data_IF_461207464326
#
_entry.id   IF_461207464326
#
_cell.length_a   1.000
_cell.length_b   1.000
_cell.length_c   1.000
_cell.angle_alpha   90.00
_cell.angle_beta   90.00
_cell.angle_gamma   90.00
#
_symmetry.space_group_name_H-M   'P 1'
#
loop_
_entity.id
_entity.type
_entity.pdbx_description
1 polymer ?
#
# COMPACT_ATOMS: atom_id res chain seq x y z
N UNK A 1 -7.50 -25.15 0.66
CA UNK A 1 -6.22 -24.99 0.60
C UNK A 1 -5.33 -24.57 1.89
N UNK A 2 -4.75 -24.43 2.60
CA UNK A 2 -3.89 -23.93 3.61
C UNK A 2 -2.18 -23.15 3.51
N UNK A 3 -2.73 -21.76 3.82
CA UNK A 3 -1.96 -20.55 3.62
C UNK A 3 -0.97 -20.58 4.75
N UNK A 4 0.14 -20.10 4.58
CA UNK A 4 0.64 -19.73 5.55
C UNK A 4 1.65 -18.37 4.73
N UNK A 5 1.23 -16.93 5.94
CA UNK A 5 1.14 -16.29 5.51
C UNK A 5 2.59 -15.25 6.54
N UNK A 6 3.40 -14.78 6.18
CA UNK A 6 4.70 -14.45 7.14
C UNK A 6 5.00 -12.92 7.01
N UNK A 7 4.56 -12.01 8.04
CA UNK A 7 4.63 -10.82 8.12
C UNK A 7 5.83 -10.33 9.42
N UNK A 8 6.04 -9.32 8.78
CA UNK A 8 6.77 -8.10 10.02
C UNK A 8 6.15 -7.53 11.16
N UNK A 9 4.66 -7.45 10.53
CA UNK A 9 4.13 -6.77 11.47
C UNK A 9 2.18 -7.01 11.11
N UNK A 10 1.46 -7.16 12.15
CA UNK A 10 -0.19 -7.52 12.01
C UNK A 10 -0.64 -6.86 13.47
N UNK A 11 -2.59 -6.90 12.66
CA UNK A 11 -3.17 -6.32 13.43
C UNK A 11 -3.48 -7.35 14.86
N UNK A 12 -4.12 -6.86 15.37
CA UNK A 12 -4.76 -5.83 15.62
C UNK A 12 -3.44 -4.25 16.86
N UNK A 13 -2.08 -5.26 16.42
CA UNK A 13 -1.16 -4.22 17.67
C UNK A 13 -0.40 -3.85 16.32
N UNK A 14 -1.01 -2.88 15.19
CA UNK A 14 0.05 -2.54 14.41
C UNK A 14 -1.33 -1.52 13.79
N UNK A 15 -1.05 -0.04 13.54
CA UNK A 15 -2.22 0.93 12.93
C UNK A 15 -1.20 1.21 11.41
N UNK A 16 -0.37 0.16 11.02
CA UNK A 16 0.80 0.63 9.68
C UNK A 16 -0.43 -0.09 8.82
N UNK A 17 -0.81 0.31 7.77
CA UNK A 17 -1.52 0.09 6.36
C UNK A 17 -0.94 -0.84 5.90
N UNK A 18 0.39 -1.55 5.76
CA UNK A 18 0.18 -2.83 5.51
C UNK A 18 0.36 -3.65 6.15
N UNK A 19 0.00 -4.20 7.26
CA UNK A 19 -0.68 -4.48 8.76
C UNK A 19 -2.06 -4.72 8.77
N UNK A 20 -2.91 -3.73 7.94
CA UNK A 20 -4.41 -4.13 7.61
C UNK A 20 -4.37 -4.46 6.32
N UNK A 21 -3.30 -4.39 5.46
CA UNK A 21 -3.70 -4.76 3.77
C UNK A 21 -3.56 -6.85 3.95
N UNK A 22 -2.38 -6.63 4.69
CA UNK A 22 -2.09 -8.39 5.02
C UNK A 22 -2.83 -9.13 5.48
N UNK A 23 -3.71 -8.27 6.41
CA UNK A 23 -4.97 -8.81 7.54
C UNK A 23 -6.14 -9.16 6.53
N UNK A 24 -6.72 -8.24 5.46
CA UNK A 24 -7.70 -8.17 4.58
C UNK A 24 -7.30 -8.95 3.20
N UNK A 25 -6.14 -9.25 3.02
CA UNK A 25 -6.11 -10.49 2.44
C UNK A 25 -5.76 -12.09 2.73
N UNK A 26 -5.55 -12.30 4.19
CA UNK A 26 -5.69 -13.14 4.94
C UNK A 26 -6.73 -13.41 5.42
N UNK A 27 -8.33 -12.76 5.72
CA UNK A 27 -9.37 -12.46 5.57
C UNK A 27 -10.64 -13.09 4.10
N UNK A 28 -10.16 -12.56 3.27
CA UNK A 28 -10.21 -12.92 1.67
C UNK A 28 -9.66 -14.05 1.45
N UNK A 29 -8.86 -14.75 1.36
CA UNK A 29 -8.58 -16.32 1.47
C UNK A 29 -9.44 -17.33 2.60
N UNK A 30 -9.64 -16.75 3.67
CA UNK A 30 -10.52 -17.33 4.94
C UNK A 30 -12.11 -17.44 4.33
N UNK A 31 -12.13 -16.58 3.26
CA UNK A 31 -13.62 -15.91 2.99
C UNK A 31 -13.78 -17.20 1.62
N UNK A 32 -13.14 -17.01 0.73
CA UNK A 32 -12.68 -18.02 -0.04
C UNK A 32 -12.46 -19.48 0.48
N UNK A 33 -12.63 -20.17 1.31
CA UNK A 33 -12.59 -21.23 1.81
C UNK A 33 -11.07 -21.84 1.90
N UNK A 34 -10.28 -21.01 2.33
CA UNK A 34 -8.49 -21.54 2.55
C UNK A 34 -8.49 -21.64 3.37
N UNK A 35 -7.80 -22.52 4.56
CA UNK A 35 -7.25 -22.00 5.91
C UNK A 35 -6.11 -21.59 6.07
N UNK A 36 -6.21 -20.25 6.89
CA UNK A 36 -5.31 -18.88 6.94
C UNK A 36 -3.98 -19.02 8.18
N UNK A 37 -3.09 -19.29 8.47
CA UNK A 37 -2.33 -19.09 9.07
C UNK A 37 -0.91 -18.17 8.84
N UNK A 38 -0.78 -17.34 9.88
CA UNK A 38 -0.22 -15.74 9.77
C UNK A 38 0.59 -16.03 10.91
N UNK A 39 2.25 -15.72 10.42
CA UNK A 39 3.19 -15.75 11.51
C UNK A 39 3.85 -14.44 11.18
N UNK A 40 3.97 -14.05 12.50
CA UNK A 40 3.75 -12.24 13.22
C UNK A 40 4.99 -12.17 14.05
N UNK A 41 6.28 -11.43 14.27
CA UNK A 41 6.91 -11.26 15.72
C UNK A 41 5.71 -10.38 16.82
N UNK A 42 5.96 -10.25 17.68
CA UNK A 42 5.89 -10.06 18.89
C UNK A 42 6.58 -9.69 19.66
N UNK A 43 6.91 -8.20 20.80
CA UNK A 43 8.36 -8.05 20.80
C UNK A 43 7.60 -7.60 22.91
N UNK A 44 6.16 -7.64 22.62
CA UNK A 44 5.75 -7.30 24.52
C UNK A 44 4.62 -8.60 24.64
N UNK A 45 5.23 -10.28 24.50
CA UNK A 45 4.65 -11.56 24.76
C UNK A 45 5.65 -12.07 25.87
N UNK A 46 5.08 -12.54 26.58
CA UNK A 46 5.92 -13.32 27.98
C UNK A 46 6.40 -14.87 27.18
N UNK A 47 5.59 -15.17 26.53
CA UNK A 47 5.83 -16.88 26.16
C UNK A 47 6.23 -16.54 24.94
N UNK A 48 6.87 -17.91 24.12
CA UNK A 48 8.07 -17.57 23.02
C UNK A 48 6.74 -17.47 22.18
N UNK A 49 5.58 -18.17 22.14
CA UNK A 49 4.48 -18.49 21.19
C UNK A 49 3.02 -17.74 21.43
N UNK A 50 2.81 -16.96 21.21
CA UNK A 50 0.93 -16.47 21.41
C UNK A 50 0.10 -16.93 20.56
N UNK A 51 -0.69 -17.98 20.78
CA UNK A 51 -1.45 -18.11 19.14
C UNK A 51 -2.88 -17.69 19.06
N UNK A 52 -3.70 -17.10 18.33
CA UNK A 52 -5.07 -16.28 18.63
C UNK A 52 -5.57 -16.28 17.13
N UNK A 53 -7.04 -16.21 17.21
CA UNK A 53 -7.97 -16.13 16.04
C UNK A 53 -8.42 -15.17 16.51
N UNK A 54 -8.44 -13.98 14.65
CA UNK A 54 -8.54 -12.55 14.44
C UNK A 54 -9.32 -13.03 13.12
N UNK A 55 -10.65 -12.37 13.00
CA UNK A 55 -11.47 -12.65 11.75
C UNK A 55 -11.58 -13.73 11.39
N UNK A 56 -11.22 -14.96 11.86
CA UNK A 56 -11.72 -16.80 11.05
C UNK A 56 -9.99 -16.75 10.79
N UNK A 57 -8.76 -15.98 11.02
CA UNK A 57 -7.67 -15.74 10.36
C UNK A 57 -7.09 -16.55 11.75
N UNK A 58 -6.16 -17.68 12.10
CA UNK A 58 -5.12 -18.17 12.90
C UNK A 58 -3.51 -17.73 12.39
N UNK A 59 -3.53 -16.20 13.67
CA UNK A 59 -2.30 -15.63 14.07
C UNK A 59 -1.54 -16.38 15.09
N UNK A 60 -0.37 -16.78 14.65
CA UNK A 60 1.13 -17.37 15.13
C UNK A 60 2.23 -16.16 15.36
N UNK A 61 1.96 -15.43 16.76
CA UNK A 61 3.26 -14.56 16.86
C UNK A 61 4.15 -15.19 17.78
N UNK A 62 5.41 -14.88 17.30
CA UNK A 62 6.56 -15.56 18.01
C UNK A 62 7.08 -14.23 18.83
N UNK A 63 7.84 -14.86 19.70
CA UNK A 63 8.47 -13.98 20.84
C UNK A 63 10.09 -13.49 19.65
N UNK A 64 9.98 -11.85 19.61
CA UNK A 64 11.12 -11.21 18.79
C UNK A 64 11.36 -9.78 19.42
N UNK A 65 12.86 -10.12 19.06
CA UNK A 65 13.56 -8.52 19.80
C UNK A 65 12.81 -7.43 19.15
N UNK A 66 12.88 -6.05 20.24
CA UNK A 66 12.41 -4.66 19.80
C UNK A 66 13.11 -4.34 18.63
N UNK A 67 12.47 -3.42 18.03
CA UNK A 67 13.33 -3.16 16.53
C UNK A 67 12.85 -1.74 16.25
N UNK A 68 12.04 -1.14 16.79
CA UNK A 68 11.57 0.46 17.16
C UNK A 68 12.55 0.84 18.81
N UNK A 69 12.70 1.90 18.65
CA UNK A 69 12.88 3.10 19.92
C UNK A 69 14.02 1.56 20.99
N UNK A 70 15.22 1.44 19.54
CA UNK A 70 16.18 1.22 20.14
C UNK A 70 17.46 1.28 19.30
N UNK A 71 18.61 1.29 19.53
CA UNK A 71 19.94 1.63 18.71
C UNK A 71 19.61 0.95 17.37
N UNK A 72 20.55 1.47 16.17
CA UNK A 72 20.50 1.06 15.14
C UNK A 72 21.10 -0.67 14.67
N UNK A 73 22.41 -0.67 16.47
CA UNK A 73 23.17 -2.32 16.24
C UNK A 73 22.09 -3.21 16.52
N UNK A 74 20.94 -2.90 17.49
CA UNK A 74 20.50 -4.07 17.99
C UNK A 74 19.29 -3.85 16.97
N UNK A 75 18.76 -3.01 16.55
CA UNK A 75 17.80 -3.12 15.02
C UNK A 75 18.08 -4.29 14.04
N UNK A 76 19.21 -3.98 13.98
CA UNK A 76 19.56 -4.98 12.45
C UNK A 76 19.89 -6.07 13.65
N UNK A 77 20.32 -6.21 14.43
CA UNK A 77 20.53 -7.58 15.33
C UNK A 77 18.92 -8.47 15.03
N UNK A 78 18.09 -7.68 15.94
CA UNK A 78 17.07 -8.37 16.16
C UNK A 78 16.12 -8.86 14.80
N UNK A 79 16.33 -7.69 13.57
CA UNK A 79 15.89 -8.08 12.53
C UNK A 79 16.32 -9.35 11.44
N UNK A 80 17.86 -9.15 11.98
CA UNK A 80 18.29 -10.48 11.38
C UNK A 80 17.80 -11.95 11.94
N UNK A 81 17.43 -11.64 13.25
CA UNK A 81 17.29 -12.78 14.00
C UNK A 81 15.87 -13.31 13.77
N UNK A 82 14.99 -12.61 12.75
CA UNK A 82 13.33 -12.79 12.20
C UNK A 82 13.27 -14.36 12.36
N UNK A 83 14.12 -14.65 11.19
CA UNK A 83 13.70 -16.22 11.08
C UNK A 83 14.85 -16.71 11.89
N UNK A 84 15.28 -16.81 12.69
CA UNK A 84 15.46 -17.75 13.44
C UNK A 84 14.76 -18.17 14.35
N UNK A 85 14.35 -17.05 15.14
CA UNK A 85 13.26 -16.57 16.01
C UNK A 85 11.96 -17.81 15.93
N UNK A 86 11.47 -17.05 14.26
CA UNK A 86 10.33 -17.88 13.80
C UNK A 86 10.55 -19.15 13.99
N UNK A 87 11.51 -19.72 13.28
CA UNK A 87 11.97 -21.33 13.25
C UNK A 87 11.82 -22.07 14.82
N UNK A 88 12.65 -21.15 15.69
CA UNK A 88 12.45 -21.42 17.06
C UNK A 88 11.26 -21.89 18.09
N UNK A 89 10.60 -20.89 17.98
CA UNK A 89 9.27 -20.56 18.10
C UNK A 89 8.36 -21.27 17.90
N UNK A 90 8.23 -21.39 16.40
CA UNK A 90 6.92 -21.87 16.09
C UNK A 90 7.10 -23.63 15.53
N UNK A 91 8.16 -23.95 15.48
CA UNK A 91 8.91 -25.25 15.28
C UNK A 91 7.96 -26.52 15.22
N UNK A 92 7.27 -26.68 16.25
CA UNK A 92 5.93 -27.47 17.08
C UNK A 92 4.53 -27.33 15.60
N UNK A 93 4.54 -26.20 15.08
CA UNK A 93 3.32 -25.91 14.30
C UNK A 93 4.36 -26.14 13.11
N UNK A 94 5.07 -25.77 12.69
CA UNK A 94 5.31 -25.49 11.07
C UNK A 94 5.69 -27.66 11.01
N UNK A 95 6.04 -28.16 11.51
CA UNK A 95 6.10 -29.50 11.55
C UNK A 95 5.21 -30.27 11.54
N UNK A 96 3.82 -29.91 12.26
CA UNK A 96 3.31 -30.77 12.17
C UNK A 96 1.70 -29.97 11.74
N UNK A 97 2.30 -29.14 10.93
CA UNK A 97 1.10 -28.43 10.08
C UNK A 97 1.82 -27.97 8.72
N UNK A 98 1.44 -28.68 7.70
CA UNK A 98 1.71 -28.85 5.95
C UNK A 98 1.03 -27.69 5.74
N UNK A 99 1.15 -26.97 5.10
CA UNK A 99 1.02 -25.58 4.23
C UNK A 99 1.10 -25.99 2.30
N UNK A 100 0.16 -25.36 1.81
CA UNK A 100 -0.10 -26.04 0.57
C UNK A 100 0.72 -24.88 -0.52
N UNK A 101 0.77 -23.25 0.30
CA UNK A 101 1.17 -22.06 -0.53
C UNK A 101 1.94 -20.84 0.96
N UNK A 102 3.35 -20.79 0.70
CA UNK A 102 4.01 -19.20 1.29
C UNK A 102 3.83 -18.30 0.53
N UNK A 103 2.98 -17.45 1.45
CA UNK A 103 3.15 -15.93 1.35
C UNK A 103 4.08 -15.33 2.16
N UNK A 104 4.81 -14.22 1.87
CA UNK A 104 5.71 -13.45 2.56
C UNK A 104 5.60 -12.27 2.26
N UNK A 105 5.89 -11.30 3.02
CA UNK A 105 6.02 -9.86 2.56
C UNK A 105 7.04 -8.69 2.94
N UNK A 106 7.44 -8.08 1.91
CA UNK A 106 8.33 -7.37 2.42
C UNK A 106 8.06 -5.90 2.74
N UNK A 107 8.35 -5.08 3.29
CA UNK A 107 9.77 -4.75 3.60
C UNK A 107 11.18 -5.39 4.51
N UNK A 108 10.79 -6.38 5.05
CA UNK A 108 11.40 -6.89 5.85
C UNK A 108 12.19 -7.95 4.70
N UNK A 109 13.69 -7.79 4.71
CA UNK A 109 14.48 -8.80 3.60
C UNK A 109 15.03 -9.90 4.43
N UNK A 110 14.91 -10.38 5.77
CA UNK A 110 14.88 -11.18 6.78
C UNK A 110 14.45 -12.23 6.99
N UNK A 111 13.28 -12.53 5.84
CA UNK A 111 12.12 -14.34 6.35
C UNK A 111 12.82 -15.06 5.01
N UNK A 112 13.92 -14.55 4.11
CA UNK A 112 14.22 -15.75 2.95
C UNK A 112 14.53 -16.80 3.83
N UNK A 113 15.79 -17.28 4.46
CA UNK A 113 15.66 -18.27 5.28
C UNK A 113 15.23 -19.22 6.31
N UNK A 114 13.68 -18.13 6.36
CA UNK A 114 12.51 -19.10 7.01
C UNK A 114 11.84 -19.84 6.03
N UNK A 115 12.04 -18.66 4.62
CA UNK A 115 10.53 -19.23 3.41
C UNK A 115 11.49 -20.41 3.06
N UNK A 116 12.49 -20.43 3.03
CA UNK A 116 13.50 -21.78 2.17
C UNK A 116 13.41 -22.90 3.12
N UNK A 117 13.10 -22.89 4.27
CA UNK A 117 13.33 -24.21 5.23
C UNK A 117 11.86 -24.51 5.10
N UNK A 118 11.09 -24.22 5.16
CA UNK A 118 9.49 -24.01 4.72
C UNK A 118 8.93 -24.85 3.57
N UNK A 119 9.91 -24.35 2.51
CA UNK A 119 9.85 -24.85 1.02
C UNK A 119 10.32 -26.13 1.34
N UNK A 120 11.49 -26.65 1.94
CA UNK A 120 11.87 -27.27 2.26
C UNK A 120 11.31 -28.57 2.85
N UNK A 121 10.74 -28.09 4.01
CA UNK A 121 9.52 -29.22 4.54
C UNK A 121 8.20 -29.36 4.02
N UNK A 122 7.73 -28.50 3.49
CA UNK A 122 6.12 -28.72 2.74
C UNK A 122 6.80 -29.07 1.54
N UNK A 123 7.43 -28.96 0.50
CA UNK A 123 7.78 -28.60 -0.41
C UNK A 123 6.95 -27.86 -1.41
N UNK A 124 7.05 -27.10 -1.27
CA UNK A 124 5.38 -26.38 -1.41
C UNK A 124 5.93 -24.44 -2.36
N UNK A 125 5.18 -24.04 -3.28
CA UNK A 125 5.43 -22.98 -3.75
C UNK A 125 5.46 -21.78 -2.70
N UNK A 126 6.64 -20.07 -2.92
CA UNK A 126 6.07 -19.22 -2.28
C UNK A 126 5.83 -18.17 -2.62
N UNK A 127 6.00 -16.65 -2.56
CA UNK A 127 5.21 -15.81 -3.12
C UNK A 127 5.58 -14.72 -2.45
N UNK A 128 6.47 -14.09 -2.62
CA UNK A 128 6.60 -12.36 -2.18
C UNK A 128 6.43 -11.47 -2.48
N UNK A 129 5.21 -10.74 -1.66
CA UNK A 129 4.87 -9.43 -2.15
C UNK A 129 6.08 -8.53 -1.56
N UNK A 130 6.61 -7.93 -2.66
CA UNK A 130 7.60 -7.11 -3.00
C UNK A 130 6.73 -5.89 -2.54
N UNK A 131 7.30 -4.56 -1.86
CA UNK A 131 6.59 -3.13 -1.40
C UNK A 131 7.83 -2.26 -1.13
N UNK A 132 9.36 -3.14 -1.08
CA UNK A 132 10.10 -2.07 -0.63
C UNK A 132 11.11 -2.58 -1.43
N UNK A 133 12.10 -2.12 -2.01
CA UNK A 133 13.51 -1.98 -2.83
C UNK A 133 14.61 -1.44 -2.02
N UNK A 134 14.40 -1.80 -0.38
CA UNK A 134 15.47 -2.00 0.57
C UNK A 134 16.20 -3.39 -0.04
N UNK A 135 18.06 -2.87 -0.08
CA UNK A 135 18.90 -1.31 0.62
C UNK A 135 18.53 -0.42 -0.76
N UNK A 136 18.42 -0.45 -1.80
CA UNK A 136 18.68 0.54 -2.99
C UNK A 136 18.17 2.02 -2.69
N UNK A 137 16.65 1.64 -2.36
CA UNK A 137 16.30 3.32 -2.13
C UNK A 137 16.70 4.08 -1.15
N UNK A 138 18.07 3.07 0.07
CA UNK A 138 18.23 4.08 0.87
C UNK A 138 19.62 4.28 0.90
N UNK A 139 20.65 3.76 -0.39
CA UNK A 139 21.38 4.08 -1.32
C UNK A 139 21.07 5.34 -2.12
N UNK A 140 19.91 5.25 -3.25
CA UNK A 140 19.43 6.35 -3.82
C UNK A 140 19.27 7.58 -2.75
N UNK A 141 18.97 7.59 -1.71
CA UNK A 141 18.66 8.57 -1.01
C UNK A 141 19.81 8.90 0.28
N UNK A 142 21.28 8.13 -0.43
CA UNK A 142 22.53 8.29 0.18
C UNK A 142 22.72 8.18 1.86
N UNK A 143 21.51 7.60 2.69
CA UNK A 143 21.28 7.38 3.73
C UNK A 143 22.28 5.73 4.16
N UNK A 144 22.83 5.21 3.10
CA UNK A 144 23.12 3.93 2.82
C UNK A 144 24.86 4.51 1.70
N UNK A 145 26.15 4.28 1.79
CA UNK A 145 26.87 4.40 0.70
C UNK A 145 27.09 3.22 0.22
N UNK A 146 26.72 3.03 -1.07
CA UNK A 146 26.88 2.05 -2.08
C UNK A 146 28.21 1.33 -1.48
N UNK A 147 29.09 1.31 -1.58
CA UNK A 147 30.09 0.49 -0.98
C UNK A 147 30.40 0.01 0.14
N UNK A 148 29.64 0.15 1.16
CA UNK A 148 29.82 0.26 2.56
C UNK A 148 29.80 -1.29 2.96
N UNK A 149 30.66 -2.07 3.96
CA UNK A 149 30.17 -3.13 4.54
C UNK A 149 28.60 -3.59 4.79
N UNK A 150 28.09 -2.70 5.48
CA UNK A 150 26.86 -2.80 5.95
C UNK A 150 25.12 -2.77 4.53
N UNK A 151 25.60 -2.08 3.74
CA UNK A 151 25.29 -2.41 2.30
C UNK A 151 25.79 -3.71 1.66
N UNK A 152 26.82 -4.36 1.64
CA UNK A 152 26.81 -5.66 1.48
C UNK A 152 25.94 -6.94 1.90
N UNK A 153 25.97 -6.31 3.20
CA UNK A 153 25.32 -7.40 4.07
C UNK A 153 23.71 -7.27 4.12
N UNK A 154 23.09 -6.33 4.07
CA UNK A 154 21.17 -6.17 3.79
C UNK A 154 21.13 -6.90 1.66
N UNK A 155 22.28 -6.44 1.17
CA UNK A 155 22.01 -6.75 -0.58
C UNK A 155 22.51 -8.45 -0.60
N UNK A 156 23.10 -8.91 0.65
CA UNK A 156 23.05 -10.34 0.75
C UNK A 156 21.87 -10.77 1.33
N UNK A 157 21.31 -10.24 2.35
CA UNK A 157 20.07 -11.02 2.82
C UNK A 157 18.77 -10.54 1.97
N UNK A 158 18.83 -9.36 1.44
CA UNK A 158 17.74 -9.32 -0.16
C UNK A 158 18.11 -10.21 -1.18
N UNK A 159 19.15 -10.29 -1.75
CA UNK A 159 19.54 -11.76 -2.44
C UNK A 159 19.12 -13.43 -2.48
N UNK A 160 19.27 -13.28 -0.53
CA UNK A 160 18.16 -14.69 -0.17
C UNK A 160 16.49 -14.61 -0.02
N UNK A 161 16.45 -13.25 0.56
CA UNK A 161 14.99 -12.97 0.17
C UNK A 161 14.25 -13.23 -0.96
N UNK A 162 14.45 -12.74 -2.15
CA UNK A 162 14.24 -12.96 -3.30
C UNK A 162 14.50 -14.14 -3.65
N UNK A 163 15.30 -14.67 -3.49
CA UNK A 163 15.94 -16.14 -4.53
C UNK A 163 15.00 -16.95 -3.92
N UNK A 164 14.25 -16.67 -2.60
CA UNK A 164 13.33 -17.77 -1.83
C UNK A 164 11.42 -18.28 -2.72
N UNK A 165 11.50 -16.68 -3.36
CA UNK A 165 10.32 -16.73 -3.83
C UNK A 165 10.30 -17.66 -5.21
N UNK A 166 9.28 -18.13 -4.95
CA UNK A 166 9.03 -19.03 -7.02
C UNK A 166 8.75 -17.70 -7.33
N UNK A 167 7.18 -17.00 -7.42
CA UNK A 167 6.71 -15.98 -7.80
C UNK A 167 6.81 -14.46 -6.70
N UNK A 168 7.43 -13.40 -7.66
CA UNK A 168 7.35 -12.09 -6.92
C UNK A 168 6.56 -10.76 -7.22
N UNK A 169 5.73 -10.73 -6.80
CA UNK A 169 4.81 -9.67 -6.96
C UNK A 169 5.23 -7.89 -6.68
N UNK A 170 5.27 -7.20 -7.61
CA UNK A 170 6.00 -6.01 -7.59
C UNK A 170 4.64 -4.76 -7.55
N UNK A 171 4.82 -3.81 -7.46
CA UNK A 171 3.79 -3.01 -6.70
C UNK A 171 2.94 -1.76 -7.94
N UNK A 172 4.24 -2.26 -8.97
CA UNK A 172 3.60 -1.30 -10.86
C UNK A 172 4.44 -1.81 -12.01
N UNK A 173 4.00 -1.51 -13.14
CA UNK A 173 4.54 -1.63 -14.36
C UNK A 173 6.06 -0.85 -14.25
N UNK A 174 6.16 0.37 -13.87
CA UNK A 174 7.06 0.68 -13.53
C UNK A 174 8.51 0.09 -12.48
N UNK A 175 7.77 0.12 -11.65
CA UNK A 175 8.76 -0.72 -10.36
C UNK A 175 9.04 -2.39 -11.08
N UNK A 176 8.18 -2.86 -11.78
CA UNK A 176 8.66 -4.33 -12.00
C UNK A 176 9.44 -4.16 -13.42
N UNK A 177 9.62 -2.79 -14.31
CA UNK A 177 10.49 -2.60 -15.23
C UNK A 177 11.84 -2.35 -14.82
N UNK A 178 11.72 -1.61 -13.61
CA UNK A 178 13.29 -1.53 -12.95
C UNK A 178 13.75 -2.65 -12.19
N UNK A 179 12.88 -3.28 -11.21
CA UNK A 179 13.21 -5.09 -11.23
C UNK A 179 14.35 -5.29 -11.86
N UNK A 180 13.44 -5.75 -13.17
CA UNK A 180 13.97 -6.67 -13.97
C UNK A 180 15.67 -5.98 -14.55
N UNK A 181 15.43 -4.63 -14.68
CA UNK A 181 16.83 -4.24 -15.28
C UNK A 181 17.54 -4.56 -14.32
N UNK A 182 17.27 -4.21 -13.06
CA UNK A 182 17.97 -4.08 -11.78
C UNK A 182 18.76 -5.50 -10.63
N UNK A 183 17.76 -6.27 -11.12
CA UNK A 183 17.60 -7.52 -10.60
C UNK A 183 18.03 -9.48 -12.01
N UNK A 184 18.97 -9.46 -12.32
CA UNK A 184 18.91 -10.89 -12.92
C UNK A 184 18.36 -12.12 -11.92
N UNK A 185 16.98 -12.05 -12.33
CA UNK A 185 16.75 -13.81 -11.51
C UNK A 185 15.95 -14.63 -13.03
N UNK A 186 16.19 -15.82 -12.18
CA UNK A 186 14.87 -16.48 -13.14
C UNK A 186 13.37 -16.89 -12.64
N UNK A 187 12.69 -15.75 -11.29
CA UNK A 187 11.53 -16.02 -10.97
C UNK A 187 10.64 -15.38 -11.72
N UNK A 188 9.33 -16.13 -11.69
CA UNK A 188 7.83 -15.42 -12.27
C UNK A 188 8.28 -14.24 -11.63
N UNK A 189 7.86 -13.18 -12.32
CA UNK A 189 7.33 -11.40 -11.95
C UNK A 189 5.93 -11.13 -12.49
N UNK A 190 5.20 -10.86 -11.57
CA UNK A 190 3.97 -10.30 -11.74
C UNK A 190 4.08 -8.33 -11.27
N UNK A 191 3.39 -7.87 -11.76
CA UNK A 191 2.84 -6.24 -11.76
C UNK A 191 1.47 -7.08 -10.44
N UNK A 192 1.48 -7.03 -8.73
CA UNK A 192 0.78 -6.79 -7.78
C UNK A 192 0.63 -5.35 -7.18
N UNK A 193 -0.68 -4.84 -7.93
CA UNK A 193 -0.89 -3.53 -7.00
C UNK A 193 -1.04 -3.52 -5.31
N UNK A 194 -1.21 -2.49 -4.81
CA UNK A 194 -1.76 -2.41 -3.10
C UNK A 194 -3.31 -2.47 -3.60
N UNK A 195 -4.04 -3.22 -2.66
CA UNK A 195 -5.18 -3.31 -2.31
C UNK A 195 -5.99 -2.50 -1.23
N UNK A 196 -7.39 -2.63 -1.62
CA UNK A 196 -8.16 -2.42 -0.38
C UNK A 196 -9.57 -3.43 -0.54
N UNK A 197 -10.67 -3.37 0.82
CA UNK A 197 -11.57 -3.99 0.98
C UNK A 197 -12.19 -2.63 0.09
N UNK A 198 -13.32 -3.07 -0.84
CA UNK A 198 -13.97 -2.07 -1.76
C UNK A 198 -15.38 -1.61 -0.79
N UNK A 199 -15.71 -2.15 0.39
CA UNK A 199 -16.56 -1.70 1.24
C UNK A 199 -16.50 -0.39 1.71
N UNK A 200 -17.58 0.57 0.64
CA UNK A 200 -17.73 1.94 1.62
C UNK A 200 -18.19 1.97 2.59
N UNK A 201 -17.67 3.26 3.58
CA UNK A 201 -18.07 3.49 5.12
C UNK A 201 -19.35 4.02 4.94
N UNK A 202 -20.48 3.57 5.39
CA UNK A 202 -21.91 3.62 5.35
C UNK A 202 -22.26 4.83 6.55
N UNK A 203 -22.69 5.94 5.93
CA UNK A 203 -22.78 7.30 7.02
C UNK A 203 -23.91 7.65 6.44
N UNK A 204 -24.90 8.08 7.98
CA UNK A 204 -26.19 8.12 7.55
C UNK A 204 -26.69 9.74 7.84
N UNK A 205 -25.58 10.59 8.14
CA UNK A 205 -25.26 12.23 8.53
C UNK A 205 -24.31 12.90 7.80
N UNK A 206 -24.71 13.92 6.35
CA UNK A 206 -23.41 14.99 6.34
C UNK A 206 -22.94 16.00 6.98
N UNK A 207 -22.19 15.19 8.10
CA UNK A 207 -21.76 16.14 9.51
C UNK A 207 -20.54 16.87 8.90
N UNK A 208 -19.64 16.51 8.37
CA UNK A 208 -18.79 17.85 7.99
C UNK A 208 -19.21 19.01 7.02
N UNK A 209 -20.04 18.10 6.46
CA UNK A 209 -20.11 19.14 5.06
C UNK A 209 -21.25 19.98 6.20
N UNK A 210 -22.30 19.89 7.09
CA UNK A 210 -23.23 20.74 7.67
C UNK A 210 -22.01 21.69 8.65
N UNK A 211 -21.35 21.15 8.96
CA UNK A 211 -20.19 21.49 10.31
C UNK A 211 -19.22 22.77 9.29
N UNK A 212 -18.85 22.48 7.92
CA UNK A 212 -17.99 23.14 7.47
C UNK A 212 -19.16 24.25 6.41
N UNK A 213 -20.14 24.10 6.63
CA UNK A 213 -21.13 24.91 5.53
C UNK A 213 -20.64 24.59 4.25
N UNK A 214 -20.77 23.13 3.73
CA UNK A 214 -20.75 22.98 2.52
C UNK A 214 -21.01 22.30 1.77
N UNK A 215 -22.45 22.46 2.14
CA UNK A 215 -23.67 21.53 1.47
C UNK A 215 -24.30 21.42 -0.02
N UNK A 216 -23.95 23.33 -0.23
CA UNK A 216 -23.76 23.45 -1.74
C UNK A 216 -22.41 24.12 -2.56
N UNK A 217 -21.41 23.28 -2.11
CA UNK A 217 -20.06 22.96 -2.71
C UNK A 217 -19.55 21.58 -3.09
N UNK A 218 -19.27 21.82 -4.30
CA UNK A 218 -18.17 20.29 -4.84
C UNK A 218 -17.10 20.72 -3.77
N UNK A 219 -16.43 19.70 -3.14
CA UNK A 219 -15.86 19.74 -1.92
C UNK A 219 -14.54 18.73 -2.62
N UNK A 220 -13.37 19.87 -2.71
CA UNK A 220 -11.64 18.67 -3.43
C UNK A 220 -11.11 18.74 -1.57
N UNK A 221 -11.31 17.57 -1.86
CA UNK A 221 -10.37 17.06 -0.60
C UNK A 221 -8.66 16.45 -0.24
N UNK A 222 -8.34 17.19 0.03
CA UNK A 222 -6.74 16.45 0.83
C UNK A 222 -6.79 15.70 2.00
N UNK A 223 -6.26 14.80 2.54
CA UNK A 223 -6.30 13.88 3.70
C UNK A 223 -4.89 13.68 3.96
N UNK A 224 -4.01 13.45 5.02
CA UNK A 224 -3.02 13.40 4.91
C UNK A 224 -1.71 13.95 5.59
N UNK A 225 -0.49 13.37 5.49
CA UNK A 225 0.65 14.19 5.54
C UNK A 225 0.94 15.25 4.50
N UNK A 226 1.05 16.79 5.43
CA UNK A 226 1.24 18.15 4.99
C UNK A 226 2.48 18.32 4.83
N UNK A 227 3.20 17.31 3.90
CA UNK A 227 5.19 18.12 3.85
C UNK A 227 5.13 17.65 2.46
N UNK A 228 6.82 18.09 2.46
CA UNK A 228 7.66 18.74 1.83
C UNK A 228 7.35 17.34 0.53
N UNK A 229 7.36 16.22 0.77
CA UNK A 229 7.55 15.44 -0.30
C UNK A 229 6.45 15.39 -0.96
N UNK A 230 4.59 15.61 -0.59
CA UNK A 230 3.94 15.60 -1.24
C UNK A 230 3.95 17.48 -2.22
N UNK A 231 4.74 18.57 -2.16
CA UNK A 231 4.74 19.57 -2.37
C UNK A 231 3.16 19.93 -2.31
N UNK A 232 2.87 20.55 -1.30
CA UNK A 232 0.85 21.07 -1.07
C UNK A 232 0.73 22.12 -1.59
N UNK A 233 1.81 23.17 -1.84
CA UNK A 233 2.02 24.18 -2.69
C UNK A 233 1.17 24.18 -3.85
N UNK A 234 1.35 22.89 -4.32
CA UNK A 234 0.74 22.55 -5.65
C UNK A 234 -0.46 23.01 -5.54
N UNK A 235 -1.29 22.11 -4.37
CA UNK A 235 -2.86 22.34 -4.33
C UNK A 235 -3.28 23.38 -3.76
N UNK A 236 -2.49 24.59 -2.80
CA UNK A 236 -3.09 25.77 -2.57
C UNK A 236 -2.84 26.68 -4.21
N UNK A 237 -1.83 26.80 -4.89
CA UNK A 237 -1.50 27.24 -6.22
C UNK A 237 -3.40 26.74 -7.21
N UNK A 238 -3.40 25.98 -7.10
CA UNK A 238 -4.98 24.92 -7.58
C UNK A 238 -6.06 25.97 -7.30
N UNK A 239 -6.04 26.12 -5.23
CA UNK A 239 -7.36 26.47 -4.94
C UNK A 239 -7.15 28.30 -4.81
N UNK A 240 -5.81 28.52 -5.25
CA UNK A 240 -6.13 30.12 -5.61
C UNK A 240 -6.34 30.51 -7.17
N UNK A 241 -6.21 29.68 -8.24
CA UNK A 241 -6.94 29.96 -9.19
C UNK A 241 -8.02 29.41 -9.36
N UNK A 242 -8.69 28.46 -8.57
CA UNK A 242 -10.16 28.90 -8.32
C UNK A 242 -11.07 29.33 -7.49
N UNK A 243 -10.01 30.41 -7.24
CA UNK A 243 -10.87 31.04 -6.26
C UNK A 243 -12.33 31.77 -6.46
N UNK A 244 -12.18 32.32 -7.41
CA UNK A 244 -13.56 32.70 -7.85
C UNK A 244 -14.84 31.48 -8.25
N UNK A 245 -14.54 30.50 -8.53
CA UNK A 245 -15.16 29.30 -8.82
C UNK A 245 -16.21 28.92 -7.54
N UNK A 246 -17.01 29.46 -7.50
CA UNK A 246 -18.04 29.74 -5.95
C UNK A 246 -19.34 28.37 -5.73
N UNK A 247 -18.46 27.47 -6.57
CA UNK A 247 -19.11 25.66 -6.06
C UNK A 247 -18.09 25.37 -5.77
N UNK A 248 -16.56 25.72 -5.76
CA UNK A 248 -15.50 25.03 -5.45
C UNK A 248 -14.90 25.23 -3.79
N UNK A 249 -14.81 24.00 -2.91
CA UNK A 249 -14.39 24.62 -2.25
C UNK A 249 -13.17 23.19 -1.32
N UNK A 250 -11.70 23.77 -1.04
CA UNK A 250 -10.81 22.65 -0.46
C UNK A 250 -10.96 22.36 0.62
N UNK A 251 -10.76 21.27 1.30
CA UNK A 251 -10.61 21.14 2.50
C UNK A 251 -9.24 19.88 2.28
N UNK A 252 -8.42 20.61 3.22
CA UNK A 252 -7.17 19.86 3.78
C UNK A 252 -7.17 19.88 5.09
N UNK A 253 -6.73 17.99 5.77
CA UNK A 253 -6.95 17.83 7.12
C UNK A 253 -5.40 16.88 6.49
N UNK A 254 -4.73 17.42 8.30
CA UNK A 254 -3.77 16.45 8.74
C UNK A 254 -2.42 17.15 9.62
N UNK A 255 -1.55 16.89 9.03
CA UNK A 255 -0.50 17.38 9.73
C UNK A 255 1.13 17.11 8.91
N UNK A 256 2.19 17.60 9.17
CA UNK A 256 3.15 17.70 8.87
C UNK A 256 4.11 19.13 8.66
N UNK A 257 5.12 19.14 8.68
CA UNK A 257 6.06 20.45 8.30
C UNK A 257 5.53 20.91 7.84
N UNK A 258 5.20 21.47 6.62
CA UNK A 258 3.99 22.46 5.90
C UNK A 258 3.20 22.66 6.18
N UNK A 259 2.59 22.34 7.76
CA UNK A 259 1.10 23.44 7.97
C UNK A 259 1.20 24.64 7.92
N UNK A 260 2.03 25.00 9.02
CA UNK A 260 1.92 26.24 9.39
C UNK A 260 2.68 27.24 8.13
N UNK A 261 3.28 26.73 6.86
CA UNK A 261 3.44 27.56 6.19
C UNK A 261 2.31 27.45 5.15
N UNK A 262 1.58 26.39 5.08
CA UNK A 262 -0.06 26.13 4.42
C UNK A 262 -0.92 27.90 4.90
N UNK A 263 -1.33 27.23 6.33
CA UNK A 263 -2.08 28.18 7.10
C UNK A 263 -1.84 29.50 7.11
N UNK A 264 0.01 30.23 6.90
CA UNK A 264 0.23 31.33 6.22
C UNK A 264 -0.24 31.89 4.83
N UNK A 265 -0.26 30.79 4.33
CA UNK A 265 -0.40 31.48 2.77
C UNK A 265 -1.79 31.56 2.49
N UNK A 266 -2.24 30.33 3.31
CA UNK A 266 -3.94 30.64 2.95
C UNK A 266 -4.70 32.04 3.68
N UNK A 267 -3.87 32.67 4.73
CA UNK A 267 -4.28 34.24 5.46
C UNK A 267 -3.75 35.21 4.12
N UNK A 268 -2.15 34.97 3.86
CA UNK A 268 -1.88 36.04 3.21
C UNK A 268 -2.07 36.65 1.81
N UNK A 269 -3.02 35.34 0.91
CA UNK A 269 -3.73 34.91 -0.28
C UNK A 269 -4.87 35.57 -0.09
N UNK A 270 -5.62 35.55 0.69
CA UNK A 270 -6.77 35.28 1.00
C UNK A 270 -8.15 34.74 0.43
N UNK A 271 -7.56 33.44 0.85
CA UNK A 271 -8.48 31.98 0.49
C UNK A 271 -9.34 31.81 1.06
N UNK A 272 -11.08 32.15 0.82
CA UNK A 272 -11.88 32.09 1.23
C UNK A 272 -12.60 30.26 0.78
N UNK A 273 -11.56 30.48 0.04
CA UNK A 273 -12.62 28.59 -0.73
C UNK A 273 -11.24 27.91 -0.19
N UNK A 274 -10.58 27.74 0.41
CA UNK A 274 -10.10 26.50 1.93
C UNK A 274 -10.22 26.41 3.30
N UNK A 275 -10.13 25.40 3.27
CA UNK A 275 -10.31 25.41 5.03
C UNK A 275 -9.26 24.13 5.31
N UNK A 276 -8.67 24.37 6.58
CA UNK A 276 -7.39 23.44 7.00
C UNK A 276 -7.61 23.30 7.51
N UNK A 277 -7.57 22.16 8.63
CA UNK A 277 -8.07 21.34 9.65
C UNK A 277 -6.70 20.50 10.09
N UNK A 278 -6.56 20.12 11.66
CA UNK A 278 -5.56 19.79 12.04
C UNK A 278 -6.25 17.88 11.72
N UNK A 279 -5.24 16.94 11.88
CA UNK A 279 -5.61 15.36 11.62
C UNK A 279 -6.55 15.15 12.88
N UNK A 280 -7.22 14.05 12.30
CA UNK A 280 -8.32 13.70 12.62
C UNK A 280 -8.19 12.01 12.79
N UNK A 281 -8.86 11.16 13.92
CA UNK A 281 -9.05 9.79 13.88
C UNK A 281 -9.59 9.21 12.84
N UNK A 282 -9.27 7.92 12.34
CA UNK A 282 -9.87 7.23 11.15
C UNK A 282 -11.35 6.95 11.05
N UNK A 283 -11.88 7.08 11.56
CA UNK A 283 -13.62 6.94 11.77
C UNK A 283 -14.13 8.63 11.00
N UNK A 284 -13.31 9.24 11.92
CA UNK A 284 -13.77 10.62 11.05
C UNK A 284 -13.12 10.96 10.11
N UNK A 285 -11.94 10.36 9.40
CA UNK A 285 -11.31 10.68 7.80
C UNK A 285 -11.86 9.59 7.02
N UNK A 286 -12.95 8.53 7.53
CA UNK A 286 -13.34 7.78 6.69
C UNK A 286 -14.72 8.30 6.40
N UNK A 287 -15.88 9.20 7.50
CA UNK A 287 -16.61 9.70 7.33
C UNK A 287 -16.53 11.30 6.12
N UNK A 288 -15.48 11.71 6.48
CA UNK A 288 -15.41 12.99 5.21
C UNK A 288 -14.76 12.58 3.92
N UNK A 289 -14.31 11.32 4.32
CA UNK A 289 -14.45 11.25 2.53
C UNK A 289 -15.64 10.24 1.51
N UNK A 290 -16.21 10.06 2.87
CA UNK A 290 -18.00 9.22 2.51
C UNK A 290 -18.92 10.36 1.84
N UNK A 291 -18.50 12.38 2.33
CA UNK A 291 -18.78 12.79 2.35
C UNK A 291 -18.80 13.91 1.15
N UNK A 292 -17.51 13.73 0.76
CA UNK A 292 -16.65 15.08 -0.13
C UNK A 292 -16.87 14.26 -1.42
N UNK A 293 -16.22 15.25 -2.42
CA UNK A 293 -17.02 14.87 -4.14
C UNK A 293 -15.37 14.29 -4.79
N UNK A 294 -14.14 14.68 -4.58
CA UNK A 294 -13.24 14.83 -5.46
C UNK A 294 -12.25 15.07 -4.33
N UNK A 295 -11.30 13.52 -4.62
CA UNK A 295 -9.86 13.19 -3.58
C UNK A 295 -8.80 13.43 -4.23
N UNK A 296 -7.65 14.13 -3.70
CA UNK A 296 -6.99 14.92 -4.50
C UNK A 296 -5.37 14.27 -3.82
N UNK A 297 -4.41 14.32 -4.16
CA UNK A 297 -2.90 13.83 -3.68
C UNK A 297 -2.26 14.75 -5.27
N UNK A 298 -1.08 14.99 -4.17
CA UNK A 298 0.39 15.74 -4.87
C UNK A 298 1.73 14.70 -4.43
N UNK A 299 2.23 14.77 -5.25
CA UNK A 299 4.09 14.55 -5.60
C UNK A 299 4.62 15.27 -6.11
N UNK A 300 5.87 15.66 -5.00
CA UNK A 300 6.75 16.35 -5.82
C UNK A 300 7.26 15.98 -6.98
N UNK A 301 7.65 17.05 -7.94
CA UNK A 301 8.66 16.34 -9.04
C UNK A 301 9.27 15.71 -8.81
N UNK A 302 10.49 16.20 -7.83
CA UNK A 302 11.74 15.99 -7.78
C UNK A 302 11.39 14.52 -6.85
N UNK A 303 11.02 14.03 -6.49
CA UNK A 303 10.58 12.47 -5.91
C UNK A 303 11.08 11.40 -6.79
N UNK A 304 11.83 10.62 -6.89
CA UNK A 304 12.16 9.32 -7.80
C UNK A 304 11.65 7.93 -7.36
N UNK A 305 10.80 7.53 -6.57
CA UNK A 305 10.10 6.63 -6.35
C UNK A 305 8.75 6.59 -7.30
N UNK A 306 8.20 5.73 -7.97
CA UNK A 306 6.98 5.67 -8.50
C UNK A 306 5.98 4.82 -7.89
N UNK A 307 5.99 5.00 -6.47
CA UNK A 307 4.59 4.75 -5.48
C UNK A 307 3.43 5.24 -6.01
N UNK A 308 2.31 4.64 -5.73
CA UNK A 308 1.12 4.87 -5.84
C UNK A 308 0.54 5.43 -4.61
N UNK A 309 0.36 6.70 -4.02
CA UNK A 309 -0.39 7.33 -3.16
C UNK A 309 -1.65 6.50 -2.58
N UNK A 310 -1.24 6.24 -1.25
CA UNK A 310 -2.32 5.09 -0.45
C UNK A 310 -3.26 5.43 -0.56
N UNK A 311 -3.75 6.90 -0.61
CA UNK A 311 -5.22 7.48 -0.01
C UNK A 311 -5.90 7.54 -1.25
N UNK A 312 -5.18 6.98 -2.29
CA UNK A 312 -5.77 6.57 -3.81
C UNK A 312 -7.04 5.51 -3.63
N UNK A 313 -6.91 4.56 -3.14
CA UNK A 313 -7.70 3.35 -2.39
C UNK A 313 -9.06 3.93 -1.73
N UNK A 314 -8.66 4.86 -0.60
CA UNK A 314 -9.87 5.19 0.33
C UNK A 314 -10.62 6.28 -1.10
N UNK A 315 -10.37 7.02 -1.91
CA UNK A 315 -11.01 7.51 -2.86
C UNK A 315 -11.93 6.70 -3.63
N UNK A 316 -11.73 5.83 -3.77
CA UNK A 316 -11.85 4.66 -4.61
C UNK A 316 -13.06 3.99 -4.12
N UNK A 317 -12.71 3.57 -3.09
CA UNK A 317 -13.54 3.04 -2.02
C UNK A 317 -15.25 3.90 -1.83
N UNK A 318 -14.48 4.74 -1.44
CA UNK A 318 -15.62 6.09 -1.24
C UNK A 318 -15.95 7.14 -2.49
N UNK A 319 -16.09 6.37 -3.83
CA UNK A 319 -16.51 6.99 -4.77
C UNK A 319 -16.43 8.67 -5.30
N UNK A 320 -15.03 9.07 -4.86
CA UNK A 320 -14.57 10.10 -5.24
C UNK A 320 -13.90 9.80 -6.34
N UNK A 321 -13.98 11.61 -7.27
CA UNK A 321 -13.18 11.96 -8.48
C UNK A 321 -11.81 11.76 -7.85
N UNK A 322 -11.07 10.90 -8.85
CA UNK A 322 -9.06 11.44 -8.33
C UNK A 322 -8.96 12.64 -9.24
N UNK A 323 -8.60 13.62 -8.96
CA UNK A 323 -7.53 14.55 -9.15
C UNK A 323 -6.18 14.90 -8.59
N UNK A 324 -5.01 14.80 -9.30
CA UNK A 324 -3.91 15.15 -8.45
C UNK A 324 -2.78 15.62 -9.93
N UNK A 325 -1.73 15.17 -8.89
CA UNK A 325 -0.14 16.21 -9.55
C UNK A 325 1.04 14.79 -9.05
N UNK A 326 1.45 14.30 -10.09
CA UNK A 326 2.93 13.04 -10.02
C UNK A 326 4.06 13.67 -10.21
N UNK A 327 5.44 13.31 -9.76
CA UNK A 327 6.36 13.23 -10.28
C UNK A 327 6.47 12.61 -11.74
N UNK A 328 7.58 13.39 -12.55
CA UNK A 328 7.73 12.72 -13.59
C UNK A 328 7.77 10.82 -14.12
N UNK A 329 7.54 10.31 -14.87
CA UNK A 329 7.71 8.92 -15.34
C UNK A 329 6.83 8.24 -14.01
N UNK A 330 5.74 8.37 -13.66
CA UNK A 330 4.79 7.89 -12.92
C UNK A 330 3.55 7.17 -13.75
N UNK A 331 3.71 5.26 -13.71
CA UNK A 331 2.44 4.74 -14.06
C UNK A 331 1.19 5.25 -13.58
N UNK A 332 1.09 5.87 -12.39
CA UNK A 332 -0.56 6.38 -12.08
C UNK A 332 -0.73 6.81 -13.03
N UNK A 333 -0.58 7.76 -14.05
CA UNK A 333 -1.39 8.70 -14.88
C UNK A 333 -2.06 7.42 -16.04
N UNK A 334 -0.85 6.47 -16.17
CA UNK A 334 -1.59 5.85 -17.80
C UNK A 334 -2.58 4.93 -17.20
N UNK A 335 -2.45 4.10 -15.79
CA UNK A 335 -3.80 3.49 -15.53
C UNK A 335 -4.91 3.96 -15.55
N UNK A 336 -4.77 5.58 -14.63
CA UNK A 336 -6.07 6.23 -14.39
C UNK A 336 -6.68 6.57 -15.75
N UNK A 337 -6.25 6.88 -16.67
CA UNK A 337 -6.22 7.76 -18.35
C UNK A 337 -6.76 6.44 -18.69
N UNK A 338 -6.04 5.30 -18.96
CA UNK A 338 -7.08 4.06 -19.52
C UNK A 338 -8.32 3.52 -18.65
N UNK A 339 -8.51 3.37 -17.53
CA UNK A 339 -9.78 4.07 -17.12
C UNK A 339 -10.75 4.74 -17.23
N UNK A 340 -10.09 5.80 -17.28
CA UNK A 340 -10.86 7.34 -17.51
C UNK A 340 -11.43 7.53 -16.32
N UNK A 341 -10.89 7.09 -14.86
CA UNK A 341 -11.42 7.55 -13.59
C UNK A 341 -10.92 8.81 -12.67
N UNK A 342 -10.36 9.33 -13.40
CA UNK A 342 -9.95 10.91 -12.91
C UNK A 342 -9.08 11.50 -14.17
N UNK A 343 -8.34 12.59 -13.18
CA UNK A 343 -7.42 13.45 -13.94
C UNK A 343 -6.15 13.57 -13.29
N UNK A 344 -5.06 12.97 -13.97
CA UNK A 344 -3.51 13.19 -13.29
C UNK A 344 -2.75 13.84 -14.13
N UNK A 345 -2.04 15.39 -13.81
CA UNK A 345 -0.98 16.09 -14.36
C UNK A 345 0.39 15.72 -13.69
N UNK A 346 1.41 16.24 -14.49
CA UNK A 346 2.81 15.97 -13.82
C UNK A 346 2.61 17.07 -13.01
N UNK A 347 3.26 17.25 -11.58
CA UNK A 347 3.39 18.36 -10.94
C UNK A 347 4.33 19.38 -11.44
N UNK A 348 3.89 20.62 -11.59
CA UNK A 348 4.41 21.99 -12.09
C UNK A 348 3.28 22.43 -13.37
N UNK A 349 2.51 21.26 -13.75
CA UNK A 349 1.62 21.25 -15.16
C UNK A 349 0.43 22.35 -14.37
N UNK A 350 0.00 23.38 -13.87
CA UNK A 350 -0.61 24.20 -12.73
C UNK A 350 -1.81 24.56 -13.53
N UNK A 351 -2.07 24.92 -14.87
CA UNK A 351 -2.62 25.13 -15.97
C UNK A 351 -3.62 24.22 -16.48
N UNK A 352 -2.95 23.06 -16.48
CA UNK A 352 -4.13 22.02 -16.85
C UNK A 352 -4.56 21.05 -16.07
N UNK A 353 -3.89 21.17 -14.31
CA UNK A 353 -4.16 21.01 -13.24
C UNK A 353 -5.58 21.83 -12.92
N UNK A 354 -5.64 22.86 -13.31
CA UNK A 354 -7.15 23.55 -13.37
C UNK A 354 -8.18 23.42 -14.32
N UNK A 355 -7.61 23.24 -15.76
CA UNK A 355 -8.82 22.97 -16.87
C UNK A 355 -9.26 21.65 -16.11
N UNK A 356 -8.28 20.62 -15.58
CA UNK A 356 -9.21 19.26 -14.83
C UNK A 356 -9.43 19.46 -13.95
N UNK A 357 -9.36 20.33 -13.01
CA UNK A 357 -9.98 20.35 -11.45
C UNK A 357 -11.93 21.68 -12.31
N UNK A 358 -11.68 21.74 -13.05
CA UNK A 358 -12.80 22.67 -13.79
C UNK A 358 -13.73 21.55 -14.51
N UNK A 359 -13.27 20.59 -15.15
CA UNK A 359 -14.35 19.50 -15.51
C UNK A 359 -15.21 18.88 -14.50
N UNK A 360 -14.18 18.87 -13.82
CA UNK A 360 -14.87 18.44 -12.14
C UNK A 360 -16.12 18.75 -11.71
N UNK A 361 -16.54 19.87 -12.08
CA UNK A 361 -17.51 20.90 -11.99
C UNK A 361 -18.74 20.47 -12.24
N UNK A 362 -18.38 19.88 -13.81
CA UNK A 362 -19.32 19.22 -14.24
C UNK A 362 -20.08 17.61 -13.59
N UNK A 363 -21.24 17.76 -13.08
CA UNK A 363 -22.32 16.67 -12.65
C UNK A 363 -21.82 14.98 -13.61
N UNK A 364 -21.66 15.53 -14.92
CA UNK A 364 -22.03 14.10 -15.34
C UNK A 364 -20.50 13.34 -16.00
N UNK A 365 -19.50 14.39 -15.80
CA UNK A 365 -17.51 13.71 -15.36
C UNK A 365 -17.58 13.71 -14.39
N UNK A 366 -18.13 14.15 -13.16
CA UNK A 366 -17.94 13.47 -11.83
C UNK A 366 -18.46 11.96 -11.99
N UNK A 367 -20.01 11.40 -12.13
CA UNK A 367 -20.40 10.89 -12.21
C UNK A 367 -19.60 9.24 -13.46
N UNK A 368 -19.03 9.71 -14.49
CA UNK A 368 -18.68 8.92 -15.04
C UNK A 368 -17.28 8.78 -14.15
N UNK A 369 -16.35 9.57 -13.88
CA UNK A 369 -15.18 9.40 -13.32
C UNK A 369 -15.27 8.29 -12.07
N UNK A 370 -16.33 8.15 -11.04
CA UNK A 370 -16.64 7.85 -9.66
C UNK A 370 -16.68 6.52 -10.35
N UNK A 371 -17.89 6.16 -11.30
CA UNK A 371 -18.38 4.52 -11.99
C UNK A 371 -16.87 4.22 -12.28
N UNK A 372 -16.19 4.72 -13.07
CA UNK A 372 -14.82 4.24 -13.47
C UNK A 372 -13.99 3.64 -13.08
N UNK A 373 -13.68 5.02 -11.78
CA UNK A 373 -13.08 4.68 -10.52
C UNK A 373 -12.93 3.59 -9.64
N UNK A 374 -14.69 3.43 -9.36
CA UNK A 374 -14.80 1.82 -8.93
C UNK A 374 -14.79 0.69 -9.48
N UNK A 375 -15.04 0.53 -10.89
CA UNK A 375 -14.40 -0.31 -11.72
C UNK A 375 -12.80 -0.57 -11.67
N UNK A 376 -11.77 0.26 -11.71
CA UNK A 376 -10.44 0.38 -11.52
C UNK A 376 -10.35 -0.43 -10.50
N UNK A 377 -10.84 -0.25 -9.30
CA UNK A 377 -11.06 -0.48 -7.89
C UNK A 377 -11.02 -2.48 -8.04
N UNK A 378 -12.15 -2.44 -8.30
CA UNK A 378 -12.35 -3.94 -8.19
C UNK A 378 -11.21 -4.88 -9.36
N UNK A 379 -11.57 -4.10 -10.49
CA UNK A 379 -10.76 -4.85 -11.33
C UNK A 379 -9.03 -4.98 -11.04
N UNK A 380 -8.22 -4.21 -10.38
CA UNK A 380 -6.82 -3.40 -10.15
C UNK A 380 -6.52 -3.78 -8.95
N UNK A 381 -7.26 -3.40 -8.12
CA UNK A 381 -6.51 -2.63 -6.26
C UNK A 381 -7.71 -3.47 -5.62
N UNK A 382 -8.66 -4.41 -5.69
CA UNK A 382 -9.47 -4.75 -4.64
C UNK A 382 -8.46 -5.80 -4.18
N UNK A 383 -9.02 -6.26 -2.89
CA UNK A 383 -8.39 -7.49 -2.28
C UNK A 383 -8.55 -8.71 -3.38
N UNK A 384 -9.82 -9.11 -3.28
CA UNK A 384 -10.22 -10.12 -4.21
C UNK A 384 -9.07 -10.46 -5.54
N UNK A 385 -9.46 -9.52 -6.25
CA UNK A 385 -7.96 -9.13 -7.55
C UNK A 385 -6.66 -9.48 -6.92
N UNK A 386 -6.04 -8.93 -5.96
CA UNK A 386 -4.88 -9.43 -5.37
C UNK A 386 -5.18 -11.28 -5.26
N UNK A 387 -6.20 -11.23 -4.43
CA UNK A 387 -5.74 -12.51 -3.99
C UNK A 387 -6.16 -13.82 -5.13
N UNK A 388 -7.07 -13.55 -6.28
CA UNK A 388 -6.99 -14.43 -7.36
C UNK A 388 -5.68 -14.47 -8.32
N UNK A 389 -5.07 -13.28 -8.37
CA UNK A 389 -3.88 -13.45 -8.58
C UNK A 389 -2.67 -13.75 -8.59
N UNK A 390 -2.66 -14.22 -6.97
CA UNK A 390 -1.53 -15.04 -6.09
C UNK A 390 -2.00 -16.48 -5.80
N UNK A 391 -3.16 -16.78 -6.23
CA UNK A 391 -3.81 -18.14 -6.64
C UNK A 391 -3.54 -18.82 -7.73
N UNK A 392 -3.56 -18.01 -8.33
CA UNK A 392 -3.02 -18.19 -10.17
C UNK A 392 -1.90 -19.35 -9.93
N UNK A 393 -0.91 -18.79 -9.27
CA UNK A 393 0.57 -19.64 -9.49
C UNK A 393 0.63 -21.39 -9.03
N UNK A 394 -0.63 -21.47 -8.09
CA UNK A 394 -1.16 -22.88 -7.75
C UNK A 394 -1.73 -23.42 -9.12
N UNK A 395 -2.51 -22.79 -9.63
CA UNK A 395 -3.45 -23.38 -10.40
C UNK A 395 -2.63 -23.65 -11.59
N UNK A 396 -1.92 -22.71 -12.52
CA UNK A 396 -1.21 -22.92 -13.40
C UNK A 396 0.02 -24.13 -13.34
N UNK A 397 0.68 -24.70 -11.83
CA UNK A 397 1.59 -25.75 -11.51
C UNK A 397 0.59 -27.08 -11.76
N UNK A 398 -0.77 -27.29 -11.55
CA UNK A 398 -1.33 -28.10 -11.43
C UNK A 398 -1.96 -28.47 -13.45
N UNK A 399 -2.18 -27.25 -13.82
CA UNK A 399 -2.20 -27.43 -15.23
C UNK A 399 -0.67 -28.15 -15.75
N UNK A 400 0.74 -27.58 -15.60
CA UNK A 400 1.57 -27.74 -15.87
C UNK A 400 1.56 -29.56 -15.31
N UNK A 401 1.72 -29.74 -14.74
CA UNK A 401 1.35 -31.49 -14.22
C UNK A 401 0.71 -32.44 -14.75
N UNK A 402 -0.52 -31.91 -15.51
CA UNK A 402 -1.82 -32.62 -15.73
C UNK A 402 -1.57 -32.85 -17.06
N UNK A 403 -0.62 -31.58 -17.96
CA UNK A 403 -0.37 -31.87 -19.15
C UNK A 403 0.77 -32.56 -19.29
N UNK A 404 1.81 -32.56 -18.61
CA UNK A 404 3.33 -33.68 -18.72
C UNK A 404 2.84 -34.79 -18.28
N UNK A 405 1.72 -35.16 -17.33
CA UNK A 405 1.33 -37.20 -17.18
C UNK A 405 0.20 -37.17 -18.28
N UNK A 406 -0.18 -36.33 -19.20
CA UNK A 406 -0.84 -36.59 -20.63
C UNK A 406 -0.42 -37.09 -21.57
N UNK A 407 1.56 -36.24 -21.73
CA UNK A 407 2.18 -36.22 -22.52
C UNK A 407 2.99 -37.93 -22.05
N UNK A 408 2.65 -38.39 -21.23
CA UNK A 408 3.59 -39.72 -20.56
C UNK A 408 3.04 -40.86 -20.99
N UNK A 409 1.55 -40.41 -20.90
CA UNK A 409 0.44 -41.80 -21.48
C UNK A 409 0.53 -41.85 -23.20
#
# INVERSE_FOLDING_TARGET
MKICIIVDDYMPHSIKVAAKMMHELACEFTAKGHKVSVVTPNVDIDENLVVEDLDGVRVYRFKSGKIKNVSKIKRAINETLLSYNAWKNCKDFFENNHHDLIIYYSPSIFFGPLVYKLKKLWNVKSYLILRDFFPQWAIDNKILSQNSPITYYFKFFEKINNSAANTIGIMSPKNLEWFTQYYKTDKSLQVLYNWSDTKPFLCDNAKYRKKLNLEDKIVYFYGGNLGHAQDMFNLVRLAQKMKNENKAHFVFVGAGDEYDLIEKSIEENKLSNITLLPSVNQDEFKQMLSEFDVGLFTLNKNHITHNFPGKLLGYMVEELVILGSINPNNDLKDIIEEYQAGYITINGEDDLLYENALKVLNTENRNNCTKNAKKLLQDKFSVESASNQILKIIEDTKMMLFSDYMMLQ
#
